data_IF_770982148083
#
_entry.id   IF_770982148083
#
_cell.length_a   1.000
_cell.length_b   1.000
_cell.length_c   1.000
_cell.angle_alpha   90.00
_cell.angle_beta   90.00
_cell.angle_gamma   90.00
#
_symmetry.space_group_name_H-M   'P 1'
#
loop_
_entity.id
_entity.type
_entity.pdbx_description
1 polymer ?
#
# COMPACT_ATOMS: atom_id res chain seq x y z
N UNK A 1 -9.15 -10.19 -19.40
CA UNK A 1 -8.74 -9.37 -18.41
C UNK A 1 -8.71 -7.97 -18.23
N UNK A 2 -9.47 -7.26 -18.47
CA UNK A 2 -9.55 -5.78 -18.19
C UNK A 2 -8.30 -5.46 -17.42
N UNK A 3 -7.09 -4.75 -18.22
CA UNK A 3 -6.39 -4.25 -17.74
C UNK A 3 -6.27 -2.65 -17.61
N UNK A 4 -6.01 -1.97 -16.21
CA UNK A 4 -5.43 -0.58 -16.44
C UNK A 4 -4.31 -0.17 -16.33
N UNK A 5 -4.07 0.94 -17.55
CA UNK A 5 -2.74 2.14 -17.38
C UNK A 5 -3.27 2.94 -15.99
N UNK A 6 -2.12 2.67 -15.46
CA UNK A 6 -2.14 4.41 -14.41
C UNK A 6 -1.30 5.30 -15.39
N UNK A 7 -1.53 6.43 -15.79
CA UNK A 7 -1.00 7.58 -15.90
C UNK A 7 -0.11 8.16 -15.25
N UNK A 8 1.30 8.29 -15.17
CA UNK A 8 2.14 8.34 -14.34
C UNK A 8 2.98 10.32 -14.96
N UNK A 9 2.73 10.56 -16.20
CA UNK A 9 3.34 11.60 -15.98
C UNK A 9 4.69 12.33 -15.45
N UNK A 10 5.88 11.24 -15.79
CA UNK A 10 7.10 11.15 -15.55
C UNK A 10 7.55 10.65 -13.93
N UNK A 11 6.86 10.63 -13.38
CA UNK A 11 6.92 10.21 -11.69
C UNK A 11 6.01 9.27 -11.48
N UNK A 12 6.37 8.19 -11.43
CA UNK A 12 5.61 6.59 -11.06
C UNK A 12 5.00 6.53 -9.73
N UNK A 13 6.21 7.17 -8.57
CA UNK A 13 5.97 7.27 -7.26
C UNK A 13 4.99 8.01 -6.96
N UNK A 14 5.23 9.04 -7.37
CA UNK A 14 3.83 10.27 -7.21
C UNK A 14 2.14 9.63 -7.50
N UNK A 15 2.40 8.96 -8.94
CA UNK A 15 0.78 8.32 -9.43
C UNK A 15 0.35 7.43 -9.01
N UNK A 16 1.34 7.00 -7.91
CA UNK A 16 0.96 5.17 -7.39
C UNK A 16 1.02 6.18 -5.74
N UNK A 17 1.31 6.78 -5.48
CA UNK A 17 0.96 7.43 -4.12
C UNK A 17 -0.59 8.24 -4.19
N UNK A 18 -0.82 8.85 -4.82
CA UNK A 18 -2.35 9.77 -5.31
C UNK A 18 -3.27 8.56 -5.76
N UNK A 19 -2.68 7.49 -6.38
CA UNK A 19 -3.75 6.42 -6.57
C UNK A 19 -4.02 5.88 -5.50
N UNK A 20 -3.40 5.25 -4.40
CA UNK A 20 -3.57 4.32 -3.26
C UNK A 20 -4.10 5.47 -2.27
N UNK A 21 -3.79 6.97 -2.17
CA UNK A 21 -4.58 7.84 -1.14
C UNK A 21 -5.50 7.88 -2.11
N UNK A 22 -6.12 7.82 -3.07
CA UNK A 22 -7.78 8.34 -3.32
C UNK A 22 -8.35 7.05 -3.00
N UNK A 23 -8.14 5.54 -3.27
CA UNK A 23 -8.37 4.37 -2.65
C UNK A 23 -9.15 4.47 -1.25
N UNK A 24 -8.19 5.14 -0.13
CA UNK A 24 -8.47 5.03 1.13
C UNK A 24 -9.54 6.06 1.39
N UNK A 25 -9.15 7.19 0.84
CA UNK A 25 -10.30 8.51 0.84
C UNK A 25 -11.36 8.38 0.44
N UNK A 26 -11.77 7.29 -0.89
CA UNK A 26 -13.15 6.94 -1.17
C UNK A 26 -13.71 5.67 -0.32
N UNK A 27 -12.58 5.42 0.60
CA UNK A 27 -13.39 3.77 1.49
C UNK A 27 -13.68 2.39 0.35
N UNK A 28 -12.67 2.94 -0.66
CA UNK A 28 -12.44 1.20 -1.51
C UNK A 28 -11.82 0.69 -0.78
N UNK A 29 -10.70 1.05 -0.28
CA UNK A 29 -10.13 0.20 0.65
C UNK A 29 -10.15 0.59 1.97
N UNK A 30 -10.28 -0.10 3.03
CA UNK A 30 -10.20 0.67 4.77
C UNK A 30 -8.62 0.76 4.93
N UNK A 31 -7.62 -0.12 4.66
CA UNK A 31 -6.82 -0.15 4.85
C UNK A 31 -5.69 -0.11 4.07
N UNK A 32 -3.97 -0.62 3.74
CA UNK A 32 -3.42 -0.47 2.66
C UNK A 32 -1.98 -1.04 3.15
N UNK A 33 -1.48 -2.29 3.08
CA UNK A 33 -0.33 -2.61 3.43
C UNK A 33 0.60 -2.33 1.79
N UNK A 34 2.08 -1.54 2.33
CA UNK A 34 2.84 -0.72 1.57
C UNK A 34 4.07 -0.90 2.12
N UNK A 35 5.52 -1.05 1.42
CA UNK A 35 6.48 -0.93 1.79
C UNK A 35 6.85 0.87 1.86
N UNK A 36 7.23 1.01 3.50
CA UNK A 36 7.61 2.30 3.62
C UNK A 36 8.93 2.62 4.38
N UNK A 37 9.18 3.76 4.54
CA UNK A 37 10.72 4.71 4.89
C UNK A 37 10.20 5.03 6.36
N UNK A 38 10.98 3.95 7.40
CA UNK A 38 10.57 3.78 8.68
C UNK A 38 10.91 5.12 9.11
N UNK A 39 11.05 5.92 10.54
CA UNK A 39 12.13 7.07 10.62
C UNK A 39 13.16 6.22 11.23
N UNK A 40 14.18 5.27 11.26
CA UNK A 40 15.27 4.64 11.07
C UNK A 40 16.02 4.90 9.64
N UNK A 41 15.14 5.47 8.70
CA UNK A 41 15.73 5.07 7.32
C UNK A 41 15.48 3.65 6.24
N UNK A 42 15.13 2.28 7.60
CA UNK A 42 15.05 1.69 6.82
C UNK A 42 13.13 1.15 6.31
N UNK A 43 13.64 0.60 4.77
CA UNK A 43 12.17 -0.27 4.74
C UNK A 43 11.55 -1.29 4.62
N UNK A 44 10.29 -1.39 5.44
CA UNK A 44 9.73 -1.90 5.78
C UNK A 44 8.00 -2.06 5.48
N UNK A 45 7.56 -3.58 5.22
CA UNK A 45 5.99 -3.60 5.08
C UNK A 45 4.95 -2.82 6.19
N UNK A 46 4.08 -1.60 5.68
CA UNK A 46 3.60 -1.30 7.10
C UNK A 46 2.61 -1.02 6.32
N UNK A 47 1.38 -1.15 7.50
CA UNK A 47 -0.27 -1.01 7.49
C UNK A 47 -0.33 0.35 7.67
N UNK A 48 -1.23 0.63 6.52
CA UNK A 48 -2.04 2.31 7.05
C UNK A 48 -3.30 2.25 6.28
N UNK A 49 -4.01 2.93 7.80
CA UNK A 49 -5.46 2.81 7.73
C UNK A 49 -5.79 5.07 7.15
N UNK A 50 -4.85 5.76 7.53
CA UNK A 50 -5.08 6.85 7.17
C UNK A 50 -4.07 7.75 6.04
N UNK A 51 -4.58 8.23 5.04
CA UNK A 51 -4.51 8.47 3.75
C UNK A 51 -3.38 9.49 3.78
N UNK A 52 -3.78 10.57 4.86
CA UNK A 52 -2.42 11.39 5.09
C UNK A 52 -0.94 11.51 5.43
N UNK A 53 -0.97 9.56 5.93
CA UNK A 53 0.25 8.87 6.27
C UNK A 53 0.95 8.34 5.05
N UNK A 54 0.57 8.54 3.99
CA UNK A 54 1.01 7.29 2.87
C UNK A 54 2.22 8.57 2.16
N UNK A 55 2.63 9.44 2.74
CA UNK A 55 3.51 10.57 1.55
C UNK A 55 5.34 9.63 1.48
N UNK A 56 4.89 8.80 2.87
CA UNK A 56 6.33 8.03 2.77
C UNK A 56 5.76 6.60 1.89
N UNK A 57 5.76 6.20 1.33
CA UNK A 57 5.47 4.80 0.45
C UNK A 57 6.28 5.23 -0.66
N UNK A 58 7.06 3.85 -0.65
CA UNK A 58 7.79 3.33 -1.57
C UNK A 58 7.45 2.07 -2.36
N UNK A 59 6.40 2.59 -3.06
CA UNK A 59 5.44 0.96 -3.88
C UNK A 59 6.22 -0.32 -4.27
N UNK A 60 7.39 -0.07 -5.06
CA UNK A 60 8.30 -0.94 -5.49
C UNK A 60 9.56 -1.27 -5.02
N UNK A 61 9.04 -0.67 -3.95
CA UNK A 61 10.48 -1.52 -2.48
C UNK A 61 10.63 -2.40 -2.41
N UNK A 62 12.15 -3.05 -2.37
CA UNK A 62 11.70 -4.65 -2.11
C UNK A 62 11.88 -4.44 -1.19
N UNK A 63 10.81 -5.46 -0.46
CA UNK A 63 11.18 -5.56 1.57
C UNK A 63 11.61 -6.92 1.48
N UNK A 64 12.33 -7.44 1.71
CA UNK A 64 13.10 -8.76 2.15
C UNK A 64 13.58 -8.36 3.95
N UNK A 65 12.70 -10.08 4.42
CA UNK A 65 12.09 -10.58 4.46
C UNK A 65 10.79 -11.19 4.29
N UNK A 66 9.78 -10.01 4.88
CA UNK A 66 8.49 -10.08 5.15
C UNK A 66 7.57 -10.50 3.21
N UNK A 67 7.17 -11.85 3.40
CA UNK A 67 5.89 -12.05 2.29
C UNK A 67 4.63 -11.11 2.84
N UNK A 68 5.22 -9.87 1.67
CA UNK A 68 3.50 -9.48 1.59
C UNK A 68 1.89 -10.35 2.22
N UNK A 69 2.17 -11.04 1.00
CA UNK A 69 0.87 -12.15 0.69
C UNK A 69 0.86 -13.08 2.10
N UNK A 70 1.73 -13.33 2.54
CA UNK A 70 1.48 -13.87 4.32
C UNK A 70 1.01 -13.07 4.81
N UNK A 71 1.89 -12.19 5.04
CA UNK A 71 1.12 -11.34 6.07
C UNK A 71 0.08 -10.65 6.16
N UNK A 72 -0.43 -10.25 5.00
CA UNK A 72 -2.15 -10.16 4.56
C UNK A 72 -2.90 -11.46 4.87
N UNK A 73 -2.75 -12.55 4.57
CA UNK A 73 -3.08 -13.97 4.86
C UNK A 73 -3.64 -14.04 6.25
N UNK A 74 -2.77 -14.03 6.96
CA UNK A 74 -2.78 -13.54 8.56
C UNK A 74 -4.01 -12.62 9.01
N UNK A 75 -4.00 -11.17 8.40
CA UNK A 75 -4.43 -9.86 9.16
C UNK A 75 -5.80 -10.25 8.12
N UNK A 76 -6.55 -10.64 6.92
CA UNK A 76 -7.77 -11.08 6.98
C UNK A 76 -8.36 -12.04 7.07
N UNK A 77 -6.99 -13.28 7.80
CA UNK A 77 -8.10 -14.32 8.69
C UNK A 77 -8.48 -13.93 10.25
N UNK A 78 -8.10 -12.88 10.24
CA UNK A 78 -8.47 -12.41 11.76
C UNK A 78 -9.40 -11.10 11.80
N UNK A 79 -9.82 -10.59 10.99
CA UNK A 79 -10.57 -9.77 10.36
C UNK A 79 -10.99 -9.74 9.14
N UNK A 80 -11.92 -11.19 8.17
CA UNK A 80 -12.44 -10.94 7.23
C UNK A 80 -13.58 -10.08 6.54
N UNK A 81 -13.33 -8.99 7.34
CA UNK A 81 -15.12 -8.01 6.94
C UNK A 81 -13.80 -6.98 6.46
N UNK A 82 -12.64 -6.63 6.76
CA UNK A 82 -11.80 -5.41 6.34
C UNK A 82 -11.46 -5.51 4.42
N UNK A 83 -11.86 -4.37 4.38
CA UNK A 83 -11.37 -4.10 2.89
C UNK A 83 -9.40 -3.99 2.67
N UNK A 84 -8.95 -4.47 2.63
CA UNK A 84 -7.44 -4.69 2.95
C UNK A 84 -6.75 -4.44 1.25
N UNK A 85 -5.99 -3.77 0.97
CA UNK A 85 -5.28 -3.51 -0.37
C UNK A 85 -3.96 -4.25 0.35
N UNK A 86 -2.83 -4.52 -0.91
CA UNK A 86 -1.27 -4.58 -0.98
C UNK A 86 -0.60 -3.98 -2.04
N UNK A 87 0.16 -3.86 -1.64
CA UNK A 87 1.52 -3.52 -2.81
C UNK A 87 2.56 -4.13 -2.66
#
# INVERSE_FOLDING_TARGET
>A
MKIGILPNGDDAIKAANELFKGLLEKGVVEELMAPAVQPGGSCSLALFADAERLDAILPWAPVMPVQGGRALSKLAFTDPGVKTGVV
#
